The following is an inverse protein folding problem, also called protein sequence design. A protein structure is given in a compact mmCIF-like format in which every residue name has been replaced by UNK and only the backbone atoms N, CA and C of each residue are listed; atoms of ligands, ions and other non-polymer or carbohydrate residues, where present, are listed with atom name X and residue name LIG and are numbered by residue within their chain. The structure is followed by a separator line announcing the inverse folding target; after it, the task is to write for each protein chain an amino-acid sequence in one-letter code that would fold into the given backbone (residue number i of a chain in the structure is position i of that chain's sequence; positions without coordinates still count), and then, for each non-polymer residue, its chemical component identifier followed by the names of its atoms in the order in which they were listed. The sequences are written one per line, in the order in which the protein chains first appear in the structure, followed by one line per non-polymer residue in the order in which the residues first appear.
data_IF_682605423135
#
_entry.id   IF_682605423135
#
_cell.length_a   1.000
_cell.length_b   1.000
_cell.length_c   1.000
_cell.angle_alpha   90.00
_cell.angle_beta   90.00
_cell.angle_gamma   90.00
#
_symmetry.space_group_name_H-M   'P 1'
#
loop_
_entity.id
_entity.type
_entity.pdbx_description
1 polymer ?
#
# COMPACT_ATOMS: atom_id res chain seq x y z
N UNK A 1 -2.82 -4.44 -10.26
CA UNK A 1 -1.35 -4.31 -9.48
C UNK A 1 -1.15 -4.89 -7.90
N UNK A 2 -2.15 -4.45 -7.18
CA UNK A 2 -1.71 -4.28 -5.34
C UNK A 2 -2.30 -5.72 -5.62
N UNK A 3 -3.46 -6.20 -5.75
CA UNK A 3 -3.61 -7.72 -5.62
C UNK A 3 -2.39 -8.58 -6.26
N UNK A 4 -2.00 -8.84 -6.91
CA UNK A 4 -0.67 -9.07 -7.36
C UNK A 4 0.45 -9.16 -6.49
N UNK A 5 0.81 -8.37 -6.26
CA UNK A 5 1.70 -7.93 -4.67
C UNK A 5 1.39 -8.67 -3.57
N UNK A 6 0.06 -9.55 -3.58
CA UNK A 6 -0.92 -10.14 -2.22
C UNK A 6 -0.71 -9.00 -1.10
N UNK A 7 -1.77 -7.66 -1.80
CA UNK A 7 -1.95 -6.80 -0.87
C UNK A 7 -3.26 -7.38 -0.43
N UNK A 8 -4.06 -7.19 0.69
CA UNK A 8 -4.76 -7.47 1.30
C UNK A 8 -6.13 -5.97 1.70
N UNK A 9 -5.28 -4.81 1.45
CA UNK A 9 -5.49 -3.51 1.79
C UNK A 9 -5.07 -2.69 1.00
N UNK A 10 -5.76 -1.52 0.50
CA UNK A 10 -5.05 -0.04 -0.46
C UNK A 10 -5.58 0.88 0.56
N UNK A 11 -4.52 2.20 0.43
CA UNK A 11 -4.67 3.34 1.19
C UNK A 11 -3.65 4.58 0.87
N UNK A 12 -3.69 5.44 1.30
CA UNK A 12 -2.56 6.43 1.53
C UNK A 12 -3.10 7.58 2.32
N UNK A 13 -2.16 8.86 2.23
CA UNK A 13 -2.55 10.23 3.24
C UNK A 13 -3.54 10.62 2.58
N UNK A 14 -4.56 11.20 3.24
CA UNK A 14 -5.15 12.55 2.34
C UNK A 14 -4.65 13.86 2.22
N UNK A 15 -5.27 13.80 0.38
CA UNK A 15 -6.36 13.64 0.22
C UNK A 15 -6.19 12.41 -1.02
N UNK A 16 -5.17 12.60 -1.36
CA UNK A 16 -4.63 12.20 -3.04
C UNK A 16 -4.54 10.51 -2.84
N UNK A 17 -3.94 10.00 -1.69
CA UNK A 17 -4.16 8.25 -1.75
C UNK A 17 -5.21 7.51 -1.75
N UNK A 18 -6.50 8.28 -0.75
CA UNK A 18 -7.74 7.91 -0.59
C UNK A 18 -8.28 8.14 -1.60
N UNK A 19 -8.38 9.02 -2.82
CA UNK A 19 -9.09 8.86 -3.52
C UNK A 19 -8.66 7.81 -4.84
N UNK A 20 -7.36 7.59 -5.04
CA UNK A 20 -7.14 6.57 -5.98
C UNK A 20 -7.13 5.02 -5.12
N UNK A 21 -7.01 4.56 -3.72
CA UNK A 21 -7.90 3.51 -3.05
C UNK A 21 -9.29 3.30 -3.30
N UNK A 22 -10.12 4.51 -2.87
CA UNK A 22 -11.62 4.48 -3.60
C UNK A 22 -11.67 3.91 -5.30
N UNK A 23 -10.71 4.08 -6.08
CA UNK A 23 -10.85 4.04 -7.34
C UNK A 23 -10.61 2.68 -7.78
N UNK A 24 -9.50 2.09 -7.08
CA UNK A 24 -9.21 0.72 -7.26
C UNK A 24 -10.29 -0.70 -6.19
N UNK A 25 -10.57 0.03 -5.14
CA UNK A 25 -11.42 -1.10 -4.70
C UNK A 25 -12.98 -1.15 -4.84
N UNK A 26 -13.20 -0.22 -5.88
CA UNK A 26 -14.62 -0.42 -6.94
C UNK A 26 -14.57 -0.96 -8.16
N UNK A 27 -12.89 -1.56 -8.25
CA UNK A 27 -13.23 -2.40 -9.35
C UNK A 27 -13.42 -3.73 -9.18
N UNK A 28 -14.64 -4.32 -9.97
CA UNK A 28 -15.02 -5.89 -9.60
C UNK A 28 -13.96 -6.84 -9.46
N UNK A 29 -12.73 -6.66 -10.27
CA UNK A 29 -11.77 -7.52 -10.15
C UNK A 29 -11.05 -7.64 -8.71
N UNK A 30 -11.40 -6.55 -7.89
CA UNK A 30 -10.69 -6.14 -6.75
C UNK A 30 -11.44 -6.39 -5.30
N UNK A 31 -12.84 -7.45 -5.69
CA UNK A 31 -13.19 -8.00 -4.91
C UNK A 31 -13.05 -8.27 -3.41
N UNK A 32 -12.45 -7.90 -2.15
CA UNK A 32 -12.17 -8.52 -1.48
C UNK A 32 -10.99 -7.52 -0.88
N UNK A 33 -10.38 -6.50 -1.64
CA UNK A 33 -9.38 -5.45 -1.31
C UNK A 33 -10.05 -4.53 -0.59
N UNK A 34 -9.51 -4.47 0.44
CA UNK A 34 -10.41 -3.33 1.42
C UNK A 34 -9.45 -1.63 1.53
N UNK A 35 -10.48 -0.68 1.37
CA UNK A 35 -9.64 0.33 1.69
C UNK A 35 -9.54 0.78 2.74
N UNK A 36 -8.40 1.52 3.47
CA UNK A 36 -8.19 2.49 4.53
C UNK A 36 -7.71 3.94 3.61
N UNK A 37 -7.70 5.18 5.23
CA UNK A 37 -6.93 6.54 4.87
C UNK A 37 -5.98 6.60 5.87
N UNK A 38 -4.97 7.41 5.82
CA UNK A 38 -4.19 7.91 6.74
C UNK A 38 -4.46 9.78 6.83
N UNK A 39 -4.61 9.43 8.23
CA UNK A 39 -5.17 11.74 8.69
C UNK A 39 -3.84 11.71 9.16
N UNK A 40 -3.59 13.15 8.97
CA UNK A 40 -3.35 13.89 10.22
C UNK A 40 -4.06 14.40 11.18
N UNK A 41 -3.75 13.98 11.86
CA UNK A 41 -4.35 14.48 13.33
C UNK A 41 -4.35 15.63 13.59
N UNK A 42 -5.14 16.33 14.14
CA UNK A 42 -5.19 18.10 14.75
C UNK A 42 -3.73 19.02 15.14
N UNK A 43 -3.25 19.45 15.05
CA UNK A 43 -2.51 20.05 16.16
C UNK A 43 -2.57 20.63 17.21
N UNK A 44 -2.96 19.95 18.00
CA UNK A 44 -3.23 20.76 19.60
C UNK A 44 -2.37 20.25 20.57
N UNK A 45 -2.01 20.97 21.28
CA UNK A 45 -1.67 20.54 22.48
C UNK A 45 -0.51 19.34 22.45
N UNK A 46 1.08 19.11 21.87
CA UNK A 46 2.04 18.50 22.29
C UNK A 46 2.09 17.23 21.74
N UNK A 47 0.90 16.27 20.35
CA UNK A 47 1.56 15.17 19.74
C UNK A 47 0.60 15.10 18.67
N UNK A 48 1.55 14.81 17.42
CA UNK A 48 0.71 14.78 16.01
C UNK A 48 0.01 13.58 16.23
N UNK A 49 -0.70 13.22 16.77
CA UNK A 49 -1.31 11.94 15.99
C UNK A 49 -1.91 11.60 14.91
N UNK A 50 -1.05 10.92 14.26
CA UNK A 50 -1.53 10.22 12.85
C UNK A 50 -1.53 9.01 12.96
N UNK A 51 -2.97 8.62 12.59
CA UNK A 51 -3.86 7.74 12.86
C UNK A 51 -4.29 7.40 11.35
N UNK A 52 -4.34 5.73 10.96
CA UNK A 52 -4.87 5.09 9.56
C UNK A 52 -5.95 4.81 9.99
N UNK A 53 -6.88 4.69 9.52
CA UNK A 53 -8.47 4.30 9.59
C UNK A 53 -9.21 3.50 8.26
N UNK A 54 -9.87 2.71 8.52
CA UNK A 54 -10.63 1.54 7.55
C UNK A 54 -11.82 2.78 6.78
N UNK A 55 -12.34 2.29 5.52
CA UNK A 55 -13.20 3.00 5.29
C UNK A 55 -14.88 2.82 5.67
N UNK A 56 -14.58 1.52 6.24
CA UNK A 56 -15.63 1.20 6.54
C UNK A 56 -15.40 -0.03 7.84
N UNK A 57 -16.27 0.17 9.42
CA UNK A 57 -16.65 -0.86 9.80
C UNK A 57 -15.53 -1.72 10.61
N UNK A 58 -14.52 -2.15 9.79
CA UNK A 58 -13.35 -3.44 10.06
C UNK A 58 -12.22 -3.06 11.09
N UNK A 59 -12.23 -2.50 12.11
CA UNK A 59 -11.24 -2.11 12.86
C UNK A 59 -9.73 -3.06 12.59
N UNK A 60 -10.30 -4.28 12.28
CA UNK A 60 -9.19 -5.32 12.34
C UNK A 60 -8.43 -5.20 11.13
N UNK A 61 -8.88 -4.15 10.29
CA UNK A 61 -8.39 -3.84 8.39
C UNK A 61 -6.89 -3.74 8.70
N UNK A 62 -6.58 -3.17 9.66
CA UNK A 62 -5.07 -2.45 10.09
C UNK A 62 -4.49 -3.20 11.01
N UNK A 63 -4.38 -4.30 10.78
CA UNK A 63 -3.24 -5.45 11.86
C UNK A 63 -2.02 -5.68 11.76
N UNK A 64 -1.09 -6.27 12.99
CA UNK A 64 0.37 -6.84 12.45
C UNK A 64 -0.04 -8.05 11.47
N UNK A 65 1.42 -8.36 10.39
CA UNK A 65 1.89 -9.07 9.68
C UNK A 65 0.29 -8.63 8.52
N UNK A 66 -0.47 -7.84 8.21
CA UNK A 66 -1.26 -7.63 7.55
C UNK A 66 -0.65 -7.21 5.86
N UNK A 67 -0.64 -7.56 4.91
CA UNK A 67 0.34 -6.73 3.60
C UNK A 67 -0.92 -5.66 2.85
N UNK A 68 -0.50 -4.37 2.62
CA UNK A 68 -1.11 -3.51 2.45
C UNK A 68 0.07 -2.82 1.30
N UNK A 69 -0.98 -2.00 0.48
CA UNK A 69 -0.62 -1.31 -0.56
C UNK A 69 -0.38 0.05 -0.02
N UNK A 70 0.37 1.06 -0.36
CA UNK A 70 0.49 2.67 0.01
C UNK A 70 0.17 3.16 -1.41
N UNK A 71 -0.75 4.23 -1.70
CA UNK A 71 -1.16 4.57 -3.19
C UNK A 71 -1.15 6.69 -2.84
N UNK A 72 -0.12 6.95 -3.64
CA UNK A 72 -0.28 8.43 -3.74
C UNK A 72 -0.50 9.19 -5.01
N UNK A 73 -1.09 10.45 -5.57
CA UNK A 73 -0.90 11.00 -6.39
C UNK A 73 -0.18 11.33 -7.11
N UNK A 74 0.98 11.65 -6.50
CA UNK A 74 2.47 12.25 -7.18
C UNK A 74 3.34 12.38 -5.70
N UNK A 75 4.62 11.13 -6.23
CA UNK A 75 6.06 11.65 -5.20
C UNK A 75 6.65 12.83 -6.09
N UNK A 76 6.86 13.53 -4.65
CA UNK A 76 8.08 14.57 -5.00
C UNK A 76 9.17 14.08 -3.96
N UNK A 77 9.29 14.71 -2.89
CA UNK A 77 10.30 14.13 -1.99
C UNK A 77 9.82 12.88 -0.61
N UNK A 78 8.83 12.70 -1.45
CA UNK A 78 8.03 11.60 -0.64
C UNK A 78 7.50 11.44 0.32
N UNK A 79 7.55 12.84 1.37
CA UNK A 79 7.22 13.30 2.45
C UNK A 79 5.96 12.47 2.67
N UNK A 80 4.90 12.94 1.99
CA UNK A 80 3.48 12.12 2.35
C UNK A 80 3.33 10.31 2.59
N UNK A 81 3.70 9.78 1.34
CA UNK A 81 3.78 8.77 1.57
C UNK A 81 4.76 7.71 2.72
N UNK A 82 5.28 8.46 2.97
CA UNK A 82 6.50 8.07 4.15
C UNK A 82 5.83 8.36 5.80
N UNK A 83 4.96 9.35 5.28
CA UNK A 83 4.23 9.65 7.21
C UNK A 83 3.11 8.28 7.23
N UNK A 84 2.61 8.02 5.53
CA UNK A 84 1.73 7.38 5.50
C UNK A 84 2.55 5.64 5.72
N UNK A 85 3.27 5.57 5.52
CA UNK A 85 4.09 4.34 5.50
C UNK A 85 4.78 4.13 7.39
N UNK A 86 4.96 4.65 8.17
CA UNK A 86 4.88 4.96 8.92
C UNK A 86 4.05 4.80 9.91
N UNK A 87 2.95 5.52 9.90
CA UNK A 87 1.55 5.20 10.63
C UNK A 87 1.29 4.19 10.46
N UNK A 88 1.18 3.41 9.02
CA UNK A 88 0.56 1.99 8.88
C UNK A 88 1.63 1.07 9.49
N UNK A 89 2.64 1.31 9.20
CA UNK A 89 3.77 -0.12 10.15
C UNK A 89 4.17 0.16 11.51
N UNK A 90 3.42 1.39 12.22
CA UNK A 90 3.17 1.50 13.22
C UNK A 90 2.21 0.49 13.86
N UNK A 91 1.80 0.19 13.37
CA UNK A 91 0.19 -0.32 13.56
C UNK A 91 0.93 -2.14 13.40
N UNK A 92 1.98 -2.20 12.66
CA UNK A 92 2.01 -3.81 12.39
C UNK A 92 2.27 -4.64 10.74
N UNK A 93 1.70 -3.30 9.89
CA UNK A 93 1.44 -4.08 8.90
C UNK A 93 2.56 -4.07 8.22
N UNK A 94 2.36 -4.60 7.09
CA UNK A 94 3.50 -5.22 6.42
C UNK A 94 3.39 -4.44 4.48
N UNK A 95 4.40 -3.47 4.56
CA UNK A 95 4.00 -2.67 3.16
C UNK A 95 4.60 -3.64 1.61
N UNK A 96 3.93 -3.89 1.06
CA UNK A 96 4.16 -4.51 -0.08
C UNK A 96 4.37 -4.23 -1.34
N UNK A 97 3.30 -3.20 -1.36
CA UNK A 97 3.82 -2.17 -2.80
C UNK A 97 3.32 -0.16 -2.06
N UNK A 98 4.41 0.00 -2.60
CA UNK A 98 4.23 1.53 -3.20
C UNK A 98 3.79 2.30 -3.99
N UNK A 99 2.84 2.91 -4.31
CA UNK A 99 2.73 3.25 -5.85
C UNK A 99 1.76 4.40 -5.82
N UNK A 100 2.16 5.28 -7.22
CA UNK A 100 2.09 6.37 -7.61
C UNK A 100 1.65 6.85 -9.04
N UNK A 101 0.83 7.75 -9.10
CA UNK A 101 0.51 8.32 -10.94
C UNK A 101 1.86 8.57 -11.75
N UNK A 102 2.24 9.78 -10.45
CA UNK A 102 3.74 10.02 -11.11
C UNK A 102 4.46 10.37 -10.06
N UNK A 103 5.91 10.18 -10.46
CA UNK A 103 7.33 10.32 -9.84
C UNK A 103 7.72 11.86 -10.42
N UNK A 104 7.79 12.68 -9.56
CA UNK A 104 8.58 13.99 -10.42
C UNK A 104 10.32 14.05 -9.99
N UNK A 105 10.42 12.85 -9.88
CA UNK A 105 12.09 12.24 -9.96
C UNK A 105 13.18 13.57 -9.14
N UNK A 106 12.47 13.87 -7.59
CA UNK A 106 12.90 14.76 -6.91
C UNK A 106 14.16 13.97 -5.98
N UNK A 107 15.42 14.60 -6.24
CA UNK A 107 16.57 13.68 -5.35
C UNK A 107 15.87 13.18 -4.31
N UNK A 108 15.20 14.38 -3.10
CA UNK A 108 14.60 13.47 -2.13
C UNK A 108 14.04 12.57 -1.63
N UNK A 109 13.51 12.08 -2.97
CA UNK A 109 12.42 11.21 -3.30
C UNK A 109 13.48 9.69 -2.99
N UNK A 110 14.65 9.62 -3.24
CA UNK A 110 15.08 8.73 -3.67
C UNK A 110 15.16 7.17 -2.82
N UNK A 111 14.95 7.40 -1.85
CA UNK A 111 14.79 6.74 -0.38
C UNK A 111 13.64 5.62 -0.76
N UNK A 112 12.55 6.24 -1.44
CA UNK A 112 11.67 5.71 -2.23
C UNK A 112 11.70 4.80 -3.10
N UNK A 113 12.40 5.01 -3.94
CA UNK A 113 12.87 4.07 -4.97
C UNK A 113 14.03 3.14 -4.81
N UNK A 114 14.93 3.53 -3.92
CA UNK A 114 16.12 2.76 -3.90
C UNK A 114 15.76 1.43 -2.64
N UNK A 115 14.78 1.82 -1.97
CA UNK A 115 14.69 0.73 -0.75
C UNK A 115 13.92 -0.15 -1.60
N UNK A 116 14.14 -1.83 -1.96
CA UNK A 116 13.49 -2.72 -2.47
C UNK A 116 12.07 -2.59 -0.98
N UNK A 117 12.31 -3.17 -0.17
CA UNK A 117 11.18 -3.66 0.70
C UNK A 117 9.60 -2.56 0.43
N UNK A 118 9.89 -1.04 -0.06
CA UNK A 118 8.77 -0.35 -0.65
C UNK A 118 7.97 -0.91 -2.18
N UNK A 119 8.74 -1.85 -2.92
CA UNK A 119 8.41 -2.42 -3.89
C UNK A 119 7.79 -1.00 -4.62
N UNK A 120 8.49 0.28 -4.91
CA UNK A 120 7.68 1.55 -5.41
C UNK A 120 7.88 1.28 -6.99
N UNK A 121 6.42 1.95 -7.36
CA UNK A 121 6.35 1.93 -8.75
C UNK A 121 5.76 3.15 -9.05
N UNK A 122 6.01 3.46 -10.21
CA UNK A 122 4.85 4.94 -10.71
C UNK A 122 4.46 4.84 -11.69
N UNK A 123 3.18 5.13 -12.50
CA UNK A 123 2.81 5.25 -13.32
C UNK A 123 3.92 6.00 -14.43
N UNK A 124 3.93 7.29 -14.28
CA UNK A 124 4.95 8.15 -15.24
C UNK A 124 5.70 8.48 -14.22
N UNK A 125 7.42 9.10 -14.94
CA UNK A 125 7.89 9.72 -14.32
C UNK A 125 8.28 11.29 -14.99
N UNK A 126 8.40 12.24 -14.55
CA UNK A 126 8.76 13.40 -14.73
C UNK A 126 9.86 13.77 -15.69
N UNK A 127 9.98 13.98 -16.95
CA UNK A 127 11.51 14.37 -17.44
C UNK A 127 12.27 15.45 -17.00
N UNK A 128 13.69 15.53 -17.38
CA UNK A 128 13.98 17.18 -17.20
C UNK A 128 13.53 18.24 -18.49
N UNK A 129 12.81 17.71 -19.30
CA UNK A 129 12.15 18.53 -20.64
C UNK A 129 10.86 18.42 -20.14
N UNK A 130 10.17 18.10 -19.06
CA UNK A 130 9.04 18.32 -18.51
C UNK A 130 7.94 17.72 -19.22
N UNK A 131 8.20 16.47 -20.10
CA UNK A 131 7.56 15.47 -20.16
C UNK A 131 7.61 14.80 -19.66
N UNK A 132 5.80 13.92 -19.36
CA UNK A 132 5.76 12.86 -18.71
C UNK A 132 6.53 11.23 -19.59
N UNK A 133 6.96 10.32 -18.68
CA UNK A 133 7.05 9.07 -19.54
C UNK A 133 6.58 7.86 -18.63
N UNK A 134 6.65 6.58 -19.35
CA UNK A 134 5.50 5.74 -18.99
C UNK A 134 6.91 5.41 -17.85
N UNK A 135 6.75 4.84 -16.76
CA UNK A 135 7.98 4.30 -15.34
C UNK A 135 8.59 2.67 -16.03
N UNK A 136 9.82 2.74 -16.73
CA UNK A 136 10.52 1.50 -16.60
C UNK A 136 10.01 0.70 -15.84
N UNK A 137 9.70 0.73 -14.32
CA UNK A 137 9.36 -0.46 -13.66
C UNK A 137 7.76 -0.46 -13.64
N UNK A 138 7.13 0.28 -14.52
CA UNK A 138 5.76 0.31 -14.42
C UNK A 138 5.23 -1.09 -15.61
N UNK A 139 6.36 -0.59 -16.78
CA UNK A 139 6.63 -1.57 -17.90
C UNK A 139 7.10 -2.68 -17.49
N UNK A 140 7.98 -2.76 -16.87
CA UNK A 140 8.53 -4.22 -16.53
C UNK A 140 7.52 -5.15 -15.12
N UNK A 141 6.75 -4.95 -14.61
CA UNK A 141 5.75 -5.32 -14.48
C UNK A 141 4.24 -5.64 -15.25
N UNK A 142 4.04 -4.63 -16.16
CA UNK A 142 3.33 -5.02 -17.44
C UNK A 142 3.77 -6.23 -17.95
N UNK A 143 4.88 -6.49 -18.06
CA UNK A 143 5.59 -7.37 -18.67
C UNK A 143 5.70 -8.82 -18.41
N UNK A 144 6.29 -8.52 -16.75
CA UNK A 144 6.09 -9.66 -15.96
C UNK A 144 5.05 -10.65 -15.38
N UNK A 145 3.59 -9.87 -15.92
CA UNK A 145 2.65 -9.69 -15.40
C UNK A 145 1.23 -10.62 -16.26
N UNK A 146 2.19 -11.21 -17.18
CA UNK A 146 1.64 -12.17 -18.18
C UNK A 146 1.51 -13.43 -17.42
N UNK A 147 2.99 -13.92 -16.93
CA UNK A 147 2.67 -15.08 -16.08
C UNK A 147 1.42 -15.02 -14.91
N UNK A 148 0.36 -15.45 -15.11
CA UNK A 148 -0.64 -16.09 -14.37
C UNK A 148 0.09 -16.54 -12.85
N UNK A 149 -0.70 -16.52 -11.78
CA UNK A 149 -0.09 -16.48 -10.36
C UNK A 149 0.81 -18.24 -10.38
N UNK A 150 2.31 -18.16 -10.83
CA UNK A 150 3.07 -18.67 -10.69
C UNK A 150 3.23 -19.05 -8.99
N UNK A 151 2.88 -20.07 -8.54
CA UNK A 151 2.86 -21.19 -7.19
C UNK A 151 4.08 -20.45 -6.40
N UNK A 152 3.92 -19.37 -5.76
CA UNK A 152 5.03 -18.93 -4.73
C UNK A 152 4.90 -19.89 -3.99
N UNK A 153 5.75 -20.79 -3.77
CA UNK A 153 6.31 -22.30 -2.78
C UNK A 153 6.46 -21.13 -1.87
N UNK A 154 5.38 -20.59 -1.07
CA UNK A 154 5.76 -20.06 0.36
C UNK A 154 4.49 -21.05 1.03
N UNK A 155 5.61 -22.79 1.82
CA UNK A 155 5.25 -23.17 2.92
C UNK A 155 5.08 -22.41 3.79
N UNK A 156 3.73 -21.73 4.31
CA UNK A 156 3.41 -21.42 5.58
C UNK A 156 2.97 -22.88 6.26
N UNK A 157 3.03 -23.04 7.50
CA UNK A 157 2.85 -24.32 8.39
C UNK A 157 1.46 -23.58 8.80
N UNK A 158 0.81 -24.92 8.22
CA UNK A 158 -0.83 -24.95 8.63
C UNK A 158 -1.20 -25.15 9.83
N UNK A 159 -1.50 -23.86 10.50
CA UNK A 159 -1.81 -24.16 11.82
C UNK A 159 -2.75 -24.96 11.88
N UNK A 160 -2.14 -26.00 12.81
CA UNK A 160 -3.18 -27.17 13.31
C UNK A 160 -4.53 -26.52 13.86
N UNK A 161 -5.96 -26.66 13.21
CA UNK A 161 -6.64 -26.63 13.88
C UNK A 161 -7.06 -27.63 15.10
N UNK A 162 -6.48 -27.20 16.32
CA UNK A 162 -6.58 -28.90 17.17
C UNK A 162 -8.24 -28.98 17.28
N UNK A 163 -8.62 -30.18 17.11
CA UNK A 163 -10.00 -30.56 17.43
C UNK A 163 -10.16 -30.31 19.06
N UNK A 164 -11.61 -30.02 19.37
CA UNK A 164 -12.41 -30.30 20.40
C UNK A 164 -11.80 -29.36 21.99
N UNK A 165 -12.82 -28.56 22.60
CA UNK A 165 -12.88 -29.11 23.93
C UNK A 165 -15.22 -28.50 24.04
N UNK A 166 -15.36 -29.65 24.48
CA UNK A 166 -16.62 -29.98 24.97
C UNK A 166 -17.53 -29.54 25.87
N UNK A 167 -18.51 -28.78 25.49
CA UNK A 167 -19.39 -28.79 27.12
C UNK A 167 -19.16 -29.24 27.94
N UNK A 168 -19.04 -28.53 29.02
CA UNK A 168 -19.67 -29.26 30.66
C UNK A 168 -19.53 -28.01 31.58
N UNK A 169 -20.23 -27.53 32.26
CA UNK A 169 -21.69 -27.99 32.65
C UNK A 169 -22.16 -26.63 33.04
#
# INVERSE_FOLDING_TARGET
MAASFGAEAVGGLEIGGPLLSQLVVSQPENAGLAGFTVRKGAKDHGTKDIFAEAYAGDADLLRPDRPVAMLEDVVTSGGSIRTAIKAVQGLGCEIVLSFALVDRMDPRGAWLRDDPSLNFIALCELQPDGTLKLSQRFLDWCAGSSEGPGEATATRPRAAAGAGVAAQT
#
